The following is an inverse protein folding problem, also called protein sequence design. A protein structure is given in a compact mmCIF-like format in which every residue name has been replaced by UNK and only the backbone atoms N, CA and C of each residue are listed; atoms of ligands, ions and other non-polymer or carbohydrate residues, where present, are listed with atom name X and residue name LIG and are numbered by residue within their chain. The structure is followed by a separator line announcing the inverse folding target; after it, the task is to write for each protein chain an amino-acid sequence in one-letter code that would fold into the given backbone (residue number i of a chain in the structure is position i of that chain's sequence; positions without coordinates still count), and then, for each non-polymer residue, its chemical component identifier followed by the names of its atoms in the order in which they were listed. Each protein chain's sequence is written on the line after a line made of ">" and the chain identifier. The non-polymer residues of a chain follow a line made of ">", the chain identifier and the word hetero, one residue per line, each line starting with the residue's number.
data_IF_556410853069
#
_entry.id   IF_556410853069
#
_cell.length_a   1.000
_cell.length_b   1.000
_cell.length_c   1.000
_cell.angle_alpha   90.00
_cell.angle_beta   90.00
_cell.angle_gamma   90.00
#
_symmetry.space_group_name_H-M   'P 1'
#
loop_
_entity.id
_entity.type
_entity.pdbx_description
1 polymer ?
#
# COMPACT_ATOMS: atom_id res chain seq x y z
N UNK A 1 26.12 5.61 8.18
CA UNK A 1 25.05 5.27 9.40
C UNK A 1 23.69 5.94 9.44
N UNK A 2 22.42 4.67 9.40
CA UNK A 2 21.22 5.70 9.55
C UNK A 2 21.19 6.60 10.17
N UNK A 3 20.52 6.94 10.72
CA UNK A 3 19.89 7.86 12.01
C UNK A 3 18.36 7.28 12.18
N UNK A 4 18.07 8.00 14.00
CA UNK A 4 16.57 7.62 14.59
C UNK A 4 15.53 8.17 13.62
N UNK A 5 15.62 9.61 12.72
CA UNK A 5 14.94 10.22 12.14
C UNK A 5 14.98 9.69 10.85
N UNK A 6 16.21 8.91 10.42
CA UNK A 6 16.09 8.31 8.84
C UNK A 6 15.32 7.09 8.90
N UNK A 7 14.52 6.36 10.34
CA UNK A 7 14.31 5.43 10.30
C UNK A 7 12.62 5.99 10.48
N UNK A 8 12.00 6.48 11.34
CA UNK A 8 11.12 6.84 11.68
C UNK A 8 10.10 7.71 10.53
N UNK A 9 10.93 8.87 9.83
CA UNK A 9 9.83 9.09 8.84
C UNK A 9 9.90 8.28 7.22
N UNK A 10 10.51 8.00 6.86
CA UNK A 10 10.04 6.85 5.74
C UNK A 10 8.64 5.65 6.71
N UNK A 11 9.21 5.41 7.56
CA UNK A 11 8.35 4.28 8.40
C UNK A 11 7.16 4.94 8.35
N UNK A 12 6.89 6.02 9.08
CA UNK A 12 5.46 6.72 9.43
C UNK A 12 4.65 7.09 7.97
N UNK A 13 5.15 7.38 6.39
CA UNK A 13 5.05 7.73 5.66
C UNK A 13 4.36 6.21 5.07
N UNK A 14 5.11 5.15 5.29
CA UNK A 14 5.00 3.73 4.64
C UNK A 14 3.62 3.57 5.44
N UNK A 15 3.70 3.66 6.75
CA UNK A 15 2.48 3.35 7.56
C UNK A 15 1.14 4.32 7.14
N UNK A 16 0.87 5.52 6.95
CA UNK A 16 0.20 6.25 7.17
C UNK A 16 -0.25 6.20 5.51
N UNK A 17 0.39 6.04 4.37
CA UNK A 17 -0.14 5.46 2.89
C UNK A 17 -0.57 4.11 3.01
N UNK A 18 -0.05 3.30 3.18
CA UNK A 18 -0.92 1.95 3.78
C UNK A 18 -2.15 1.83 4.31
N UNK A 19 -2.45 2.63 5.31
CA UNK A 19 -3.57 2.84 6.30
C UNK A 19 -4.62 3.29 5.27
N UNK A 20 -4.29 4.75 4.73
CA UNK A 20 -4.97 5.27 4.12
C UNK A 20 -5.73 4.65 2.53
N UNK A 21 -4.76 3.95 2.07
CA UNK A 21 -4.88 2.39 1.13
C UNK A 21 -5.92 1.23 1.40
N UNK A 22 -5.95 0.87 2.35
CA UNK A 22 -6.68 0.03 3.35
C UNK A 22 -7.96 0.98 3.42
N UNK A 23 -7.85 1.48 4.23
CA UNK A 23 -9.79 2.54 4.39
C UNK A 23 -10.33 2.78 3.08
N UNK A 24 -9.65 3.79 2.29
CA UNK A 24 -10.18 3.75 0.50
C UNK A 24 -10.29 2.39 -0.24
N UNK A 25 -9.48 1.67 0.35
CA UNK A 25 -9.91 0.16 -0.76
C UNK A 25 -11.24 -0.21 -0.18
N UNK A 26 -11.18 -0.57 1.22
CA UNK A 26 -12.71 -1.14 1.79
C UNK A 26 -13.94 -0.10 1.14
N UNK A 27 -13.92 0.98 1.60
CA UNK A 27 -14.91 2.00 1.11
C UNK A 27 -15.44 1.63 -0.69
N UNK A 28 -14.07 1.60 -1.50
CA UNK A 28 -14.51 1.41 -2.89
C UNK A 28 -15.44 0.01 -2.85
N UNK A 29 -14.72 -0.79 -2.74
CA UNK A 29 -14.97 -2.64 -2.42
C UNK A 29 -16.48 -2.55 -1.83
N UNK A 30 -16.96 -1.86 -0.91
CA UNK A 30 -18.13 -2.12 -0.67
C UNK A 30 -19.46 -0.89 -1.09
N UNK A 31 -18.18 -0.28 -1.66
CA UNK A 31 -19.35 1.14 -2.35
C UNK A 31 -19.95 0.12 -3.55
N UNK A 32 -18.57 -0.44 -4.47
CA UNK A 32 -19.20 -1.54 -5.98
C UNK A 32 -20.16 -2.79 -5.48
N UNK A 33 -19.38 -2.97 -4.25
CA UNK A 33 -20.52 -4.43 -3.73
C UNK A 33 -22.16 -4.00 -3.74
N UNK A 34 -22.38 -2.75 -3.07
CA UNK A 34 -24.15 -1.97 -2.86
C UNK A 34 -24.21 -1.53 -3.65
N UNK A 35 -23.76 -0.76 -4.60
CA UNK A 35 -24.43 0.05 -5.62
C UNK A 35 -24.16 -0.65 -7.12
N UNK A 36 -23.36 -1.11 -6.91
CA UNK A 36 -23.51 -2.46 -8.57
C UNK A 36 -23.11 -1.69 -10.08
N UNK A 37 -22.85 -0.33 -9.73
CA UNK A 37 -22.53 0.81 -11.19
C UNK A 37 -21.46 0.14 -11.69
N UNK A 38 -20.09 -0.28 -11.20
CA UNK A 38 -19.25 -0.38 -11.13
C UNK A 38 -18.17 -1.34 -10.51
N UNK A 39 -17.92 -2.59 -11.16
CA UNK A 39 -17.06 -3.80 -10.24
C UNK A 39 -15.85 -3.14 -9.58
N UNK A 40 -15.39 -3.40 -8.61
CA UNK A 40 -14.61 -3.46 -7.79
C UNK A 40 -13.07 -3.40 -8.52
N UNK A 41 -12.02 -2.48 -8.75
CA UNK A 41 -10.92 -2.12 -9.40
C UNK A 41 -9.94 -1.59 -8.79
N UNK A 42 -8.89 -2.45 -8.02
CA UNK A 42 -7.76 -1.80 -7.06
C UNK A 42 -7.08 -0.65 -8.37
N UNK A 43 -6.14 0.03 -7.31
CA UNK A 43 -5.74 1.47 -7.29
C UNK A 43 -3.86 1.58 -6.71
N UNK A 44 -3.31 1.78 -7.06
CA UNK A 44 -2.24 2.05 -6.60
C UNK A 44 -2.04 3.42 -5.26
N UNK A 45 -2.53 4.31 -5.39
CA UNK A 45 -2.77 5.46 -4.84
C UNK A 45 -4.48 6.24 -4.72
N UNK A 46 -4.73 6.82 -3.70
CA UNK A 46 -5.98 7.03 -3.50
C UNK A 46 -6.41 8.92 -4.03
N UNK A 47 -7.56 8.44 -4.83
CA UNK A 47 -8.07 9.79 -5.38
C UNK A 47 -8.77 10.45 -4.77
N UNK A 48 -8.64 11.51 -3.94
CA UNK A 48 -9.31 12.39 -3.32
C UNK A 48 -10.50 13.13 -3.85
N UNK A 49 -11.63 12.74 -4.08
CA UNK A 49 -12.94 13.45 -4.89
C UNK A 49 -13.41 14.91 -3.72
N UNK A 50 -13.54 15.48 -4.75
CA UNK A 50 -14.07 17.26 -3.94
C UNK A 50 -14.68 17.85 -5.21
N UNK A 51 -15.82 18.47 -4.40
CA UNK A 51 -16.93 19.39 -5.36
C UNK A 51 -15.94 20.43 -5.20
N UNK A 52 -15.92 21.21 -6.98
CA UNK A 52 -15.20 22.12 -7.37
C UNK A 52 -16.50 23.81 -7.17
N UNK A 53 -16.41 24.60 -6.37
CA UNK A 53 -17.38 25.52 -6.03
C UNK A 53 -17.60 26.44 -7.35
N UNK A 54 -16.97 26.23 -8.36
CA UNK A 54 -16.82 27.21 -9.14
C UNK A 54 -17.65 26.34 -10.80
N UNK A 55 -17.46 25.36 -11.01
CA UNK A 55 -17.71 24.37 -12.07
C UNK A 55 -18.95 23.61 -11.67
N UNK A 56 -18.66 23.44 -10.15
CA UNK A 56 -19.94 22.40 -9.27
C UNK A 56 -19.99 21.06 -9.48
N UNK A 57 -18.47 20.59 -10.33
CA UNK A 57 -18.17 19.60 -10.75
C UNK A 57 -17.40 18.96 -9.79
N UNK A 58 -17.55 17.32 -9.80
CA UNK A 58 -16.76 16.54 -8.90
C UNK A 58 -15.43 16.66 -9.78
N UNK A 59 -14.12 16.78 -8.95
CA UNK A 59 -12.68 16.93 -9.34
C UNK A 59 -11.97 16.11 -8.03
N UNK A 60 -11.30 15.69 -8.96
CA UNK A 60 -9.85 14.56 -8.06
C UNK A 60 -8.83 15.00 -8.29
N UNK A 61 -8.30 15.06 -6.98
CA UNK A 61 -6.68 14.99 -6.71
C UNK A 61 -5.57 13.79 -6.42
N UNK A 62 -4.73 13.72 -6.77
CA UNK A 62 -3.77 12.66 -6.45
C UNK A 62 -3.21 13.04 -5.08
N UNK A 63 -3.83 13.63 -4.17
CA UNK A 63 -3.05 13.91 -2.71
C UNK A 63 -1.84 13.47 -2.40
N UNK A 64 -2.22 11.91 -2.24
CA UNK A 64 -0.90 10.70 -1.49
C UNK A 64 0.19 11.11 -2.57
N UNK A 65 -0.28 10.93 -4.34
CA UNK A 65 1.24 10.63 -4.94
C UNK A 65 1.68 12.40 -4.65
N UNK A 66 1.06 13.54 -4.69
CA UNK A 66 1.89 14.74 -4.73
C UNK A 66 2.30 14.79 -3.28
N UNK A 67 1.89 14.19 -2.30
CA UNK A 67 2.56 14.40 -0.62
C UNK A 67 3.55 13.18 -1.16
N UNK A 68 3.95 12.25 -1.91
CA UNK A 68 5.38 11.21 -1.91
C UNK A 68 6.42 12.05 -2.58
N UNK A 69 5.83 12.52 -3.87
CA UNK A 69 6.70 13.14 -4.71
C UNK A 69 7.37 14.28 -3.95
N UNK A 70 6.86 14.94 -3.52
CA UNK A 70 7.33 16.08 -2.64
C UNK A 70 8.34 15.82 -0.88
N UNK A 71 7.73 14.73 -0.48
CA UNK A 71 8.55 13.76 0.71
C UNK A 71 9.55 13.35 0.20
N UNK A 72 9.90 12.96 -1.01
CA UNK A 72 10.55 12.43 -1.55
C UNK A 72 12.00 13.57 -1.74
N UNK A 73 11.55 14.57 -2.49
CA UNK A 73 12.03 15.68 -2.76
C UNK A 73 13.04 16.06 -1.34
N UNK A 74 12.30 16.62 -0.91
CA UNK A 74 12.48 16.70 0.36
C UNK A 74 13.55 16.31 1.31
N UNK A 75 13.17 14.26 1.05
CA UNK A 75 14.08 13.68 1.62
C UNK A 75 15.43 13.43 1.25
N UNK A 76 15.97 13.71 -0.44
CA UNK A 76 16.95 13.68 -1.15
C UNK A 76 17.89 15.11 -0.85
N UNK A 77 17.06 16.46 -0.71
CA UNK A 77 17.39 17.47 -0.08
C UNK A 77 18.42 17.36 1.38
N UNK A 78 17.04 16.77 2.36
CA UNK A 78 17.82 16.56 3.92
C UNK A 78 19.26 15.59 3.82
N UNK A 79 19.40 14.60 3.14
CA UNK A 79 20.12 13.49 2.92
C UNK A 79 21.75 14.50 2.15
N UNK A 80 21.40 15.18 1.10
CA UNK A 80 22.48 16.19 0.48
C UNK A 80 23.35 16.92 1.68
N UNK A 81 22.18 17.46 2.16
CA UNK A 81 22.69 18.50 3.53
C UNK A 81 23.13 17.79 4.26
N UNK A 82 22.61 17.03 5.07
CA UNK A 82 23.33 15.75 5.92
C UNK A 82 24.64 15.19 5.92
N UNK A 83 24.66 14.58 4.26
CA UNK A 83 25.87 13.69 3.95
C UNK A 83 27.09 14.32 3.48
N UNK A 84 26.83 15.87 3.18
CA UNK A 84 27.97 16.63 2.84
C UNK A 84 29.21 17.05 3.11
N UNK A 85 30.52 16.40 2.91
CA UNK A 85 31.51 16.43 3.88
C UNK A 85 31.93 18.06 3.44
N UNK A 86 33.06 18.35 4.16
CA UNK A 86 33.89 19.85 3.76
C UNK A 86 34.32 19.99 2.18
N UNK A 87 34.53 19.04 1.65
CA UNK A 87 35.56 18.35 0.40
C UNK A 87 33.93 18.50 -0.90
N UNK A 88 32.87 18.97 -0.05
CA UNK A 88 31.77 18.83 -0.73
C UNK A 88 31.06 17.79 -1.56
N UNK A 89 31.47 16.40 -1.03
CA UNK A 89 30.95 15.02 -1.18
C UNK A 89 30.05 14.57 -0.28
N UNK A 90 29.07 14.03 -1.09
CA UNK A 90 28.02 12.98 -0.15
C UNK A 90 28.01 11.79 0.07
N UNK A 91 28.77 11.23 1.77
CA UNK A 91 28.64 10.24 1.87
C UNK A 91 28.11 9.11 1.64
N UNK A 92 28.74 8.16 0.71
CA UNK A 92 27.97 6.95 0.35
C UNK A 92 26.68 6.67 0.76
N UNK A 93 26.19 6.15 2.28
CA UNK A 93 25.31 5.64 2.86
C UNK A 93 24.28 6.65 2.79
N UNK A 94 24.71 8.31 2.69
CA UNK A 94 22.96 9.22 2.06
C UNK A 94 23.11 9.31 0.78
N UNK A 95 24.31 8.61 0.08
CA UNK A 95 23.93 8.71 -1.76
C UNK A 95 23.19 7.54 -1.80
N UNK A 96 23.14 6.50 -1.16
CA UNK A 96 21.91 5.01 -1.61
C UNK A 96 20.74 5.84 -0.98
N UNK A 97 20.49 6.22 0.03
CA UNK A 97 19.15 7.08 0.96
C UNK A 97 18.55 8.01 -0.11
N UNK A 98 19.66 8.81 -0.96
CA UNK A 98 18.85 9.31 -2.12
C UNK A 98 18.70 9.07 -3.19
N UNK A 99 18.94 7.81 -3.81
CA UNK A 99 18.43 6.71 -4.81
C UNK A 99 17.19 6.44 -4.21
N UNK A 100 17.10 5.77 -3.03
CA UNK A 100 16.00 5.02 -2.50
C UNK A 100 14.73 6.64 -2.98
N UNK A 101 15.14 7.36 -1.89
CA UNK A 101 13.73 9.00 -2.08
C UNK A 101 13.62 9.16 -3.52
N UNK A 102 14.78 8.94 -4.40
CA UNK A 102 14.52 9.27 -6.14
C UNK A 102 13.45 8.24 -6.78
N UNK A 103 13.25 6.70 -6.50
CA UNK A 103 12.57 6.01 -6.68
C UNK A 103 11.31 5.71 -6.11
N UNK A 104 10.88 6.33 -5.34
CA UNK A 104 10.02 6.58 -4.65
C UNK A 104 9.17 7.91 -4.93
N UNK A 105 9.67 9.06 -5.33
CA UNK A 105 9.80 10.25 -5.60
C UNK A 105 9.14 10.21 -7.20
N UNK A 106 10.23 9.45 -8.05
CA UNK A 106 9.46 9.26 -9.42
C UNK A 106 8.46 8.25 -9.20
N UNK A 107 8.19 7.48 -8.73
CA UNK A 107 6.43 6.65 -8.32
C UNK A 107 6.03 7.72 -8.65
N UNK A 108 5.71 8.49 -7.60
CA UNK A 108 4.62 9.44 -6.86
C UNK A 108 4.58 10.42 -7.97
N UNK A 109 5.91 10.89 -8.86
CA UNK A 109 5.60 11.50 -10.56
C UNK A 109 4.76 10.62 -11.32
N UNK A 110 5.07 9.63 -11.59
CA UNK A 110 4.54 8.95 -12.29
C UNK A 110 3.01 8.40 -12.14
N UNK A 111 2.77 8.28 -11.11
CA UNK A 111 1.41 8.53 -10.30
C UNK A 111 0.69 9.51 -10.89
N UNK A 112 1.01 10.85 -10.65
CA UNK A 112 0.58 12.17 -10.85
C UNK A 112 -0.11 12.20 -12.21
N UNK A 113 1.35 11.70 -13.15
CA UNK A 113 1.13 12.12 -14.44
C UNK A 113 -0.36 11.08 -15.06
N UNK A 114 -0.11 9.63 -14.68
CA UNK A 114 -1.49 8.51 -14.97
C UNK A 114 -2.61 9.32 -14.53
N UNK A 115 -2.61 9.88 -13.24
CA UNK A 115 -4.11 10.57 -13.04
C UNK A 115 -4.65 11.98 -13.63
N UNK A 116 -3.45 12.59 -13.97
CA UNK A 116 -3.98 13.59 -14.96
C UNK A 116 -4.21 13.12 -16.61
N UNK A 117 -3.30 12.62 -16.93
CA UNK A 117 -3.93 11.62 -18.44
C UNK A 117 -5.74 11.26 -18.35
N UNK A 118 -5.54 10.22 -17.74
CA UNK A 118 -7.23 9.45 -17.22
C UNK A 118 -8.49 10.67 -16.75
N UNK A 119 -7.37 12.07 -16.52
CA UNK A 119 -8.61 13.22 -16.12
C UNK A 119 -8.49 13.61 -17.44
N UNK A 120 -7.95 13.78 -18.15
CA UNK A 120 -8.11 14.37 -19.62
C UNK A 120 -8.60 13.89 -20.93
N UNK A 121 -9.93 14.45 -20.76
CA UNK A 121 -11.13 13.27 -21.78
C UNK A 121 -10.82 13.73 -23.07
N UNK A 122 -9.35 13.73 -23.81
CA UNK A 122 -9.44 13.95 -25.17
C UNK A 122 -8.35 12.49 -26.05
N UNK A 123 -8.00 12.67 -27.30
CA UNK A 123 -7.23 12.20 -27.98
C UNK A 123 -5.95 11.70 -27.44
N UNK A 124 -5.28 12.53 -26.53
CA UNK A 124 -4.17 12.61 -25.56
C UNK A 124 -4.21 11.29 -24.22
N UNK A 125 -5.37 11.35 -24.52
CA UNK A 125 -5.07 10.09 -22.69
C UNK A 125 -4.96 8.76 -23.29
N UNK A 126 -4.53 8.06 -24.45
CA UNK A 126 -3.76 6.85 -24.71
C UNK A 126 -2.13 7.27 -25.24
N UNK A 127 -1.44 8.33 -24.53
CA UNK A 127 0.25 8.50 -25.03
C UNK A 127 1.04 7.61 -23.87
N UNK A 128 0.29 7.64 -22.61
CA UNK A 128 1.05 6.56 -21.67
C UNK A 128 0.69 5.09 -21.94
N UNK A 129 1.49 4.14 -21.63
CA UNK A 129 0.82 2.81 -21.34
C UNK A 129 0.43 2.21 -20.15
N UNK A 130 -0.43 1.19 -20.49
CA UNK A 130 -1.22 1.03 -18.85
C UNK A 130 -0.71 1.05 -17.89
N UNK A 131 -1.05 0.95 -16.82
CA UNK A 131 -0.63 0.42 -15.16
C UNK A 131 1.22 0.99 -14.98
N UNK A 132 1.35 1.88 -15.32
CA UNK A 132 2.41 2.46 -15.11
C UNK A 132 3.17 2.63 -13.39
N UNK A 133 1.90 3.05 -13.07
CA UNK A 133 1.70 3.17 -11.28
C UNK A 133 2.30 1.98 -10.90
N UNK A 134 1.47 0.86 -11.42
CA UNK A 134 2.05 -0.50 -10.42
C UNK A 134 3.31 -0.90 -11.01
N UNK A 135 4.21 -0.82 -12.35
CA UNK A 135 5.36 -1.04 -12.76
C UNK A 135 6.31 -0.25 -11.97
N UNK A 136 6.13 1.32 -11.39
CA UNK A 136 6.92 1.79 -10.93
C UNK A 136 7.01 1.70 -9.66
N UNK A 137 5.99 1.37 -9.12
CA UNK A 137 6.00 0.86 -7.99
C UNK A 137 6.66 -0.30 -7.19
N UNK A 138 6.34 -0.94 -8.28
CA UNK A 138 7.14 -2.44 -8.44
C UNK A 138 8.68 -2.02 -8.43
N UNK A 139 8.93 -1.35 -9.03
CA UNK A 139 10.30 -0.62 -9.16
C UNK A 139 11.23 0.04 -8.04
N UNK A 140 10.17 0.65 -7.31
CA UNK A 140 10.61 1.52 -6.59
C UNK A 140 10.94 0.85 -5.40
N UNK A 141 9.98 -0.37 -4.57
CA UNK A 141 10.49 -1.14 -3.44
C UNK A 141 11.82 -2.25 -4.14
N UNK A 142 11.47 -2.51 -5.53
CA UNK A 142 12.69 -3.51 -5.98
C UNK A 142 13.75 -2.87 -5.61
N UNK A 143 14.01 -2.00 -5.76
CA UNK A 143 14.90 -1.19 -5.85
C UNK A 143 15.42 -0.37 -4.90
N UNK A 144 15.06 -0.15 -3.54
CA UNK A 144 14.96 -0.20 -2.12
C UNK A 144 15.70 -1.58 -1.64
N UNK A 145 14.93 -2.75 -2.31
CA UNK A 145 15.44 -4.40 -1.73
C UNK A 145 16.61 -4.79 -1.85
N UNK A 146 17.25 -4.03 -3.18
CA UNK A 146 18.51 -4.48 -3.70
C UNK A 146 19.66 -3.18 -2.89
N UNK A 147 19.17 -2.00 -2.61
CA UNK A 147 19.86 -1.17 -1.98
C UNK A 147 20.01 -1.49 -0.24
N UNK A 148 19.04 -2.23 0.21
CA UNK A 148 19.07 -2.76 1.79
C UNK A 148 19.95 -3.83 1.57
N UNK A 149 19.77 -4.97 1.20
CA UNK A 149 20.64 -5.92 0.60
C UNK A 149 22.31 -5.32 0.79
N UNK A 150 22.88 -4.61 0.28
CA UNK A 150 24.07 -4.27 0.33
C UNK A 150 24.15 -3.09 0.94
N UNK A 151 23.15 -2.37 1.45
CA UNK A 151 23.65 -1.67 3.19
C UNK A 151 24.10 -2.62 3.94
N UNK A 152 23.87 -3.91 4.42
CA UNK A 152 24.02 -4.81 5.50
C UNK A 152 26.14 -5.02 5.24
N UNK A 153 26.63 -4.56 4.71
CA UNK A 153 27.79 -5.26 4.19
C UNK A 153 29.11 -4.82 5.25
N UNK A 154 29.38 -5.77 6.46
CA UNK A 154 30.31 -4.86 7.08
C UNK A 154 29.13 -4.41 8.57
N UNK A 155 28.35 -4.73 8.78
CA UNK A 155 27.29 -4.08 9.60
C UNK A 155 27.25 -5.41 10.83
N UNK A 156 27.23 -4.69 12.60
CA UNK A 156 27.09 -5.93 13.42
C UNK A 156 25.72 -6.53 12.97
N UNK A 157 25.55 -7.95 14.08
CA UNK A 157 24.72 -9.05 13.73
C UNK A 157 22.78 -8.43 14.28
N UNK A 158 23.24 -7.30 15.11
CA UNK A 158 21.79 -6.47 15.48
C UNK A 158 21.22 -5.81 14.18
N UNK A 159 22.55 -4.79 13.30
CA UNK A 159 21.62 -4.32 12.18
C UNK A 159 21.19 -5.25 10.99
N UNK A 160 22.46 -6.33 10.93
CA UNK A 160 22.00 -7.41 9.86
C UNK A 160 20.44 -7.96 10.40
N UNK A 161 20.21 -8.18 11.48
CA UNK A 161 18.59 -8.94 11.53
C UNK A 161 17.65 -8.10 11.45
N UNK A 162 17.62 -6.88 11.31
CA UNK A 162 16.26 -5.75 11.77
C UNK A 162 16.32 -5.52 10.40
N UNK A 163 17.57 -5.47 9.59
CA UNK A 163 17.19 -4.83 8.20
C UNK A 163 16.84 -5.79 7.26
N UNK A 164 17.22 -7.18 7.74
CA UNK A 164 16.36 -8.58 6.68
C UNK A 164 15.29 -8.59 6.89
N UNK A 165 14.70 -8.31 8.24
CA UNK A 165 13.18 -7.92 7.93
C UNK A 165 12.50 -6.95 6.85
N UNK A 166 13.01 -6.07 6.89
CA UNK A 166 12.75 -4.90 5.98
C UNK A 166 13.31 -5.22 4.16
N UNK A 167 14.42 -6.29 4.21
CA UNK A 167 14.11 -6.59 3.01
C UNK A 167 13.25 -8.07 2.60
N UNK A 168 12.95 -8.40 4.13
CA UNK A 168 11.92 -9.44 3.34
C UNK A 168 10.65 -8.89 3.15
N UNK A 169 10.03 -7.70 3.59
CA UNK A 169 8.56 -6.82 3.50
C UNK A 169 8.96 -6.51 2.62
N UNK A 170 9.76 -5.39 2.14
CA UNK A 170 9.82 -4.67 0.87
C UNK A 170 9.61 -5.71 -0.02
N UNK A 171 10.57 -6.81 0.10
CA UNK A 171 9.98 -8.12 -1.12
C UNK A 171 8.97 -8.14 -1.39
N UNK A 172 8.29 -8.51 -0.42
CA UNK A 172 6.77 -8.81 -0.27
C UNK A 172 5.75 -7.62 -0.80
N UNK A 173 6.29 -6.44 -0.48
CA UNK A 173 5.77 -5.37 -1.49
C UNK A 173 5.74 -5.35 -2.92
N UNK A 174 7.09 -5.98 -3.37
CA UNK A 174 7.07 -6.12 -4.81
C UNK A 174 6.21 -7.42 -5.90
N UNK A 175 6.36 -8.50 -4.57
CA UNK A 175 5.79 -9.51 -4.85
C UNK A 175 4.09 -8.89 -5.32
N UNK A 176 3.45 -8.50 -3.93
CA UNK A 176 1.64 -8.07 -4.44
C UNK A 176 1.71 -6.89 -5.04
N UNK A 177 2.53 -6.28 -5.04
CA UNK A 177 2.52 -5.40 -6.61
C UNK A 177 2.39 -5.75 -8.22
N UNK A 178 3.29 -6.53 -7.84
CA UNK A 178 2.96 -7.63 -9.58
C UNK A 178 1.95 -7.73 -9.48
N UNK A 179 1.38 -8.92 -8.73
CA UNK A 179 0.57 -9.79 -8.52
C UNK A 179 -0.75 -9.03 -8.77
N UNK A 180 -1.05 -7.75 -8.21
CA UNK A 180 -2.09 -6.87 -8.62
C UNK A 180 -2.09 -6.15 -9.69
N UNK A 181 -0.98 -6.37 -10.17
CA UNK A 181 -1.02 -5.98 -11.38
C UNK A 181 -1.62 -6.76 -12.49
N UNK A 182 -1.70 -7.69 -12.03
CA UNK A 182 -1.98 -8.93 -12.83
C UNK A 182 -3.68 -8.79 -12.54
N UNK A 183 -4.28 -9.13 -11.60
CA UNK A 183 -5.51 -9.57 -11.11
C UNK A 183 -6.33 -8.31 -10.35
N UNK A 184 -6.60 -7.04 -10.97
CA UNK A 184 -6.70 -5.89 -10.03
C UNK A 184 -8.09 -5.86 -9.37
N UNK A 185 -9.16 -7.16 -10.31
CA UNK A 185 -10.61 -7.87 -9.83
C UNK A 185 -10.52 -8.05 -7.73
N UNK A 186 -9.14 -8.57 -7.93
CA UNK A 186 -9.16 -9.33 -6.28
C UNK A 186 -9.10 -8.77 -5.20
N UNK A 187 -9.95 -8.09 -4.38
CA UNK A 187 -9.72 -7.45 -3.35
C UNK A 187 -8.63 -7.51 -1.90
N UNK A 188 -8.61 -8.95 -2.07
CA UNK A 188 -7.69 -9.78 -1.21
C UNK A 188 -5.98 -9.39 -1.38
N UNK A 189 -5.82 -9.22 -2.80
CA UNK A 189 -4.53 -9.14 -3.10
C UNK A 189 -3.89 -7.53 -2.92
N UNK A 190 -5.10 -6.76 -3.12
CA UNK A 190 -5.14 -5.17 -2.70
C UNK A 190 -4.57 -5.37 -1.05
N UNK A 191 -5.75 -5.91 -0.41
CA UNK A 191 -5.54 -5.84 0.92
C UNK A 191 -3.95 -6.43 1.34
N UNK A 192 -3.51 -7.56 0.59
CA UNK A 192 -2.22 -7.51 1.04
C UNK A 192 -0.56 -6.99 0.87
N UNK A 193 -0.90 -6.01 -0.58
CA UNK A 193 -0.35 -4.83 -0.96
C UNK A 193 0.22 -4.06 -0.08
N UNK A 194 -1.34 -3.40 0.50
CA UNK A 194 -1.39 -2.38 1.50
C UNK A 194 -0.48 -2.93 3.34
N UNK A 195 -1.30 -3.82 3.60
CA UNK A 195 -0.68 -4.35 4.55
C UNK A 195 0.64 -4.85 5.23
N UNK A 196 1.48 -5.44 3.47
CA UNK A 196 2.41 -4.98 3.65
C UNK A 196 3.55 -4.19 3.95
N UNK A 197 2.63 -2.95 2.84
CA UNK A 197 3.21 -1.45 3.25
C UNK A 197 2.67 -1.34 4.33
N UNK A 198 2.18 -1.57 5.24
CA UNK A 198 2.03 -1.25 6.69
C UNK A 198 2.91 -1.80 7.61
N UNK A 199 3.10 -3.15 7.63
CA UNK A 199 4.46 -3.79 8.36
C UNK A 199 5.19 -3.21 8.08
N UNK A 200 5.68 -2.87 6.55
CA UNK A 200 6.90 -2.30 6.31
C UNK A 200 7.16 -0.86 7.08
N UNK A 201 6.28 -0.11 7.05
CA UNK A 201 6.73 1.33 8.19
C UNK A 201 6.39 1.36 9.25
N UNK A 202 5.86 0.20 10.04
CA UNK A 202 5.76 0.03 11.15
C UNK A 202 6.80 -1.15 12.31
N UNK A 203 7.40 -1.35 11.06
CA UNK A 203 8.73 -2.41 11.29
C UNK A 203 10.05 -1.18 10.98
N UNK A 204 10.11 -0.34 10.26
CA UNK A 204 11.47 0.94 9.89
C UNK A 204 10.94 1.62 11.20
N UNK A 205 9.95 1.98 11.89
CA UNK A 205 10.06 2.64 13.08
C UNK A 205 10.66 1.82 14.63
N UNK A 206 10.06 0.60 14.31
CA UNK A 206 10.65 -0.01 15.39
C UNK A 206 12.28 -0.09 15.20
N UNK A 207 12.50 -0.74 14.01
CA UNK A 207 14.25 -0.52 13.70
C UNK A 207 14.53 0.89 14.12
N UNK A 208 14.14 1.82 14.01
CA UNK A 208 14.85 3.19 14.49
C UNK A 208 15.19 3.00 15.82
N UNK A 209 14.06 2.87 17.01
CA UNK A 209 14.17 2.34 18.44
C UNK A 209 14.94 1.50 18.77
N UNK A 210 15.31 0.19 18.19
CA UNK A 210 16.33 -0.71 18.02
C UNK A 210 17.65 0.17 18.20
N UNK A 211 18.02 0.70 16.91
CA UNK A 211 19.51 0.85 16.94
C UNK A 211 19.74 2.40 17.19
N UNK A 212 18.71 3.17 17.92
CA UNK A 212 18.65 4.08 18.62
C UNK A 212 17.73 4.16 19.50
N UNK A 213 18.02 3.65 20.65
CA UNK A 213 17.14 3.64 21.96
C UNK A 213 17.45 5.53 22.43
N UNK A 214 16.41 5.99 22.66
CA UNK A 214 15.95 7.08 23.64
C UNK A 214 16.02 6.90 25.37
N UNK A 215 16.44 5.67 25.48
CA UNK A 215 16.70 5.66 27.01
C UNK A 215 17.74 4.43 27.02
N UNK A 216 18.47 5.37 28.14
CA UNK A 216 20.06 4.21 28.94
C UNK A 216 19.58 2.49 29.04
N UNK A 217 17.96 2.54 29.73
CA UNK A 217 17.78 1.29 30.05
C UNK A 217 17.46 0.57 28.77
N UNK A 218 17.42 0.81 27.61
CA UNK A 218 16.78 0.12 26.48
C UNK A 218 18.04 0.01 25.56
N UNK A 219 19.08 -0.44 26.09
CA UNK A 219 20.05 -0.85 25.27
C UNK A 219 20.05 -2.35 24.74
N UNK A 220 20.24 -2.73 23.41
CA UNK A 220 20.43 -3.90 22.81
C UNK A 220 21.65 -4.23 22.46
N UNK A 221 21.74 -5.61 22.86
CA UNK A 221 23.59 -6.26 22.78
C UNK A 221 23.31 -6.69 21.81
N UNK A 222 24.49 -6.89 20.41
CA UNK A 222 24.75 -7.44 19.33
C UNK A 222 25.00 -8.69 19.30
N UNK A 223 25.69 -9.00 20.62
CA UNK A 223 26.18 -10.46 20.76
C UNK A 223 24.81 -11.35 21.43
N UNK A 224 24.19 -10.67 22.26
CA UNK A 224 23.31 -11.59 22.90
C UNK A 224 22.22 -12.04 22.37
N UNK A 225 22.53 -13.29 22.43
CA UNK A 225 21.46 -14.58 21.25
C UNK A 225 19.93 -14.18 21.97
N UNK A 226 19.83 -13.52 23.28
CA UNK A 226 18.22 -13.40 23.88
C UNK A 226 17.61 -12.09 23.27
N UNK A 227 18.90 -11.32 22.95
CA UNK A 227 18.23 -10.00 22.31
C UNK A 227 18.08 -9.95 20.41
N UNK A 228 18.64 -10.81 20.07
CA UNK A 228 18.65 -11.02 18.77
C UNK A 228 17.67 -12.24 18.47
N UNK A 229 17.34 -13.10 19.14
CA UNK A 229 16.08 -14.11 19.29
C UNK A 229 14.41 -13.20 19.55
N UNK A 230 14.95 -12.01 20.11
CA UNK A 230 13.09 -11.23 20.69
C UNK A 230 13.39 -10.58 19.42
N UNK A 231 14.07 -10.02 18.31
CA UNK A 231 13.73 -9.60 17.02
C UNK A 231 12.72 -10.22 16.14
N UNK A 232 12.65 -11.05 15.88
CA UNK A 232 11.10 -11.90 14.99
C UNK A 232 10.07 -12.14 15.64
N UNK A 233 10.15 -12.13 17.42
CA UNK A 233 8.60 -12.36 17.91
C UNK A 233 8.63 -10.81 17.64
N UNK A 234 8.68 -9.54 17.78
CA UNK A 234 8.35 -8.42 17.07
C UNK A 234 8.00 -7.97 16.12
N UNK A 235 8.75 -8.80 15.09
CA UNK A 235 8.08 -8.39 13.75
C UNK A 235 6.79 -9.43 13.55
N UNK A 236 6.73 -10.61 14.26
CA UNK A 236 5.41 -11.54 13.62
C UNK A 236 4.19 -10.36 14.39
N UNK A 237 4.42 -9.76 15.81
CA UNK A 237 3.71 -8.87 16.55
C UNK A 237 3.19 -8.06 15.36
N UNK A 238 4.24 -7.59 14.72
CA UNK A 238 3.71 -6.49 13.64
C UNK A 238 2.42 -6.88 12.82
N UNK A 239 2.50 -7.89 11.93
CA UNK A 239 2.12 -8.93 11.54
C UNK A 239 0.52 -9.28 11.80
N UNK A 240 0.51 -9.61 13.18
CA UNK A 240 -0.43 -9.65 13.90
C UNK A 240 -1.36 -8.93 14.05
N UNK A 241 -0.45 -7.92 14.85
CA UNK A 241 -1.11 -6.06 14.63
C UNK A 241 -1.99 -5.89 13.30
N UNK A 242 -1.43 -5.94 11.92
CA UNK A 242 -1.86 -5.58 10.58
C UNK A 242 -2.56 -6.35 10.66
N UNK A 243 -2.81 -7.41 10.79
CA UNK A 243 -4.12 -8.72 10.18
C UNK A 243 -5.10 -8.46 10.97
N UNK A 244 -4.73 -8.23 12.33
CA UNK A 244 -6.25 -7.44 13.40
C UNK A 244 -6.83 -6.34 12.81
N UNK A 245 -5.75 -5.51 12.49
CA UNK A 245 -6.29 -4.06 12.38
C UNK A 245 -7.22 -4.05 10.72
N UNK A 246 -6.69 -5.21 9.88
CA UNK A 246 -7.51 -5.51 8.27
C UNK A 246 -8.76 -6.13 8.41
N UNK A 247 -8.91 -7.16 9.77
CA UNK A 247 -9.97 -7.57 9.83
C UNK A 247 -11.38 -6.67 10.66
N UNK A 248 -10.58 -6.23 11.74
CA UNK A 248 -11.56 -5.16 12.57
C UNK A 248 -11.80 -3.94 11.46
N UNK A 249 -11.46 -3.36 10.57
CA UNK A 249 -11.53 -2.65 9.51
C UNK A 249 -12.61 -2.92 9.16
N UNK A 250 -12.51 -4.43 8.06
CA UNK A 250 -13.50 -5.41 6.94
C UNK A 250 -14.41 -5.31 8.21
N UNK A 251 -14.46 -6.22 9.31
CA UNK A 251 -16.06 -5.70 10.09
C UNK A 251 -16.46 -4.96 10.10
N UNK A 252 -16.54 -3.51 10.82
CA UNK A 252 -17.00 -2.20 10.53
C UNK A 252 -17.15 -2.11 9.31
N UNK A 253 -16.73 -1.70 8.20
CA UNK A 253 -16.99 -1.68 7.04
C UNK A 253 -18.43 -2.61 6.51
N UNK A 254 -18.27 -3.81 7.20
CA UNK A 254 -19.16 -4.79 6.91
C UNK A 254 -20.56 -4.46 7.86
N UNK A 255 -20.40 -4.42 8.62
CA UNK A 255 -21.36 -3.54 9.59
C UNK A 255 -22.25 -2.10 9.50
N UNK A 256 -21.57 -1.21 8.78
CA UNK A 256 -21.67 -0.07 8.12
C UNK A 256 -22.78 -0.20 6.48
N UNK A 257 -22.62 -1.63 5.85
CA UNK A 257 -23.32 -1.42 4.66
C UNK A 257 -23.90 -3.03 4.68
N UNK A 258 -24.37 -3.27 6.13
CA UNK A 258 -24.75 -5.03 6.49
C UNK A 258 -26.43 -4.59 5.93
N UNK A 259 -27.61 -3.54 6.34
CA UNK A 259 -28.71 -3.57 5.53
C UNK A 259 -28.56 -3.77 4.02
N UNK A 260 -27.83 -2.62 3.07
CA UNK A 260 -27.50 -2.75 1.89
C UNK A 260 -27.30 -4.02 1.29
N UNK A 261 -26.12 -4.90 2.27
CA UNK A 261 -25.75 -6.30 1.72
C UNK A 261 -27.17 -7.22 1.84
N UNK A 262 -27.44 -7.21 3.11
CA UNK A 262 -28.44 -8.40 3.18
C UNK A 262 -29.72 -8.11 1.89
N UNK A 263 -30.15 -6.95 1.71
CA UNK A 263 -30.85 -6.60 0.31
C UNK A 263 -30.75 -7.24 -0.41
N UNK A 264 -29.77 -7.10 -1.25
CA UNK A 264 -28.81 -7.10 -2.51
C UNK A 264 -28.86 -9.02 -2.37
N UNK A 265 -28.38 -9.94 -1.36
CA UNK A 265 -28.42 -11.20 -1.34
C UNK A 265 -29.71 -11.42 -1.44
N UNK A 266 -30.50 -10.70 -0.69
CA UNK A 266 -32.11 -11.59 -0.52
C UNK A 266 -32.81 -11.02 -2.22
N UNK A 267 -32.39 -10.24 -2.99
CA UNK A 267 -32.82 -10.07 -4.30
C UNK A 267 -31.97 -11.38 -5.02
N UNK A 268 -31.14 -11.50 -5.10
CA UNK A 268 -29.85 -12.74 -5.77
C UNK A 268 -30.63 -14.21 -5.57
N UNK A 269 -30.81 -14.21 -4.24
CA UNK A 269 -31.22 -15.77 -4.10
C UNK A 269 -32.91 -15.85 -4.74
N UNK A 270 -33.55 -14.49 -4.74
CA UNK A 270 -35.28 -14.41 -5.38
C UNK A 270 -34.99 -14.74 -6.73
N UNK A 271 -33.82 -14.04 -7.07
CA UNK A 271 -33.86 -14.51 -8.63
C UNK A 271 -33.44 -15.34 -9.37
N UNK A 272 -32.24 -16.46 -8.07
CA UNK A 272 -31.71 -17.46 -8.92
C UNK A 272 -33.15 -18.53 -8.46
N UNK A 273 -34.01 -18.75 -7.58
CA UNK A 273 -35.27 -19.38 -7.41
C UNK A 273 -35.92 -19.13 -8.43
N UNK A 274 -36.13 -17.83 -8.63
CA UNK A 274 -37.52 -17.48 -9.89
C UNK A 274 -36.74 -18.63 -11.39
N UNK A 275 -35.61 -18.36 -11.11
CA UNK A 275 -34.85 -18.84 -12.30
C UNK A 275 -34.65 -20.74 -13.03
N UNK A 276 -35.10 -21.32 -11.50
CA UNK A 276 -35.42 -22.27 -11.02
C UNK A 276 -36.77 -22.87 -11.60
N UNK A 277 -37.68 -22.32 -11.20
CA UNK A 277 -39.06 -23.03 -11.58
C UNK A 277 -39.01 -23.41 -13.30
N UNK A 278 -39.01 -24.32 -14.05
CA UNK A 278 -39.88 -24.82 -14.71
C UNK A 278 -41.31 -23.96 -14.92
N UNK A 279 -41.69 -23.53 -16.30
CA UNK A 279 -42.84 -23.04 -16.72
C UNK A 279 -43.26 -24.59 -17.18
N UNK A 280 -43.77 -25.99 -16.34
CA UNK A 280 -44.49 -26.45 -16.66
C UNK A 280 -46.02 -25.77 -16.32
N UNK A 281 -46.59 -25.67 -17.48
CA UNK A 281 -47.81 -25.17 -17.77
C UNK A 281 -48.86 -26.45 -18.03
N UNK A 282 -49.40 -26.53 -17.01
CA UNK A 282 -50.14 -27.27 -16.89
C UNK A 282 -51.98 -26.92 -17.53
N UNK A 283 -51.86 -27.50 -18.89
CA UNK A 283 -53.38 -27.62 -19.71
C UNK A 283 -52.96 -28.23 -20.99
N UNK A 284 -53.85 -29.27 -21.74
CA UNK A 284 -55.37 -29.52 -21.62
C UNK A 284 -55.39 -31.01 -21.70
N UNK A 285 -56.12 -31.44 -20.55
CA UNK A 285 -57.07 -32.39 -20.96
C UNK A 285 -58.51 -32.27 -21.55
N UNK A 286 -58.56 -33.00 -23.18
CA UNK A 286 -59.73 -32.58 -23.77
C UNK A 286 -59.81 -33.53 -24.26
N UNK A 287 -60.61 -34.29 -24.40
CA UNK A 287 -61.47 -35.45 -25.08
C UNK A 287 -62.04 -35.40 -26.23
N UNK A 288 -61.46 -36.05 -27.45
CA UNK A 288 -62.56 -36.90 -28.13
C UNK A 288 -62.13 -37.23 -29.39
N UNK A 289 -62.48 -38.67 -30.14
CA UNK A 289 -62.58 -39.52 -31.01
C UNK A 289 -60.97 -39.90 -31.50
#
# INVERSE_FOLDING_TARGET
>A
MGTLIGHILPGVFFFVFGLIGIFDGFKRYFYALTRGKTPYRSQTCTKYRYKDRKTNMTREIPLESILKASAALIGVVGEVVTGMTPEGIVGIHNQQHCIMYCLFGIQGMVEILVHRMESSHGANAKVLPPNLDYIFGAMAFAGETLLFYWHLHGRNELDIRVHTFLIYVSLACVIFCIVELVNRSDFSIFLLRNGFTIIHGTWFVHVGFILYPISDTAHWDPSSHRDLMTIPIYFILHIMATSSLIGILGFLFYGYNYSDIKEIRYFEVKSSSSQRIPLTSSSESDLNL
#
